data_IF_686559224338
#
_entry.id   IF_686559224338
#
_cell.length_a   1.000
_cell.length_b   1.000
_cell.length_c   1.000
_cell.angle_alpha   90.00
_cell.angle_beta   90.00
_cell.angle_gamma   90.00
#
_symmetry.space_group_name_H-M   'P 1'
#
loop_
_entity.id
_entity.type
_entity.pdbx_description
1 polymer ?
#
# COMPACT_ATOMS: atom_id res chain seq x y z
N UNK A 1 8.27 -0.38 -17.33
CA UNK A 1 9.41 -1.23 -17.50
C UNK A 1 10.38 -0.33 -17.71
N UNK A 2 11.66 -0.03 -16.37
CA UNK A 2 12.69 0.36 -16.67
C UNK A 2 13.55 -0.54 -16.66
N UNK A 3 14.14 -0.46 -18.08
CA UNK A 3 15.21 -1.78 -18.32
C UNK A 3 16.48 -1.30 -17.35
N UNK A 4 17.06 -1.99 -17.31
CA UNK A 4 18.18 -1.83 -16.01
C UNK A 4 19.46 -3.29 -17.20
N UNK A 5 20.85 -2.26 -17.45
CA UNK A 5 22.19 -2.60 -17.72
C UNK A 5 22.40 -3.64 -16.82
N UNK A 6 21.95 -4.59 -16.37
CA UNK A 6 22.85 -5.34 -15.66
C UNK A 6 22.45 -7.30 -15.95
N UNK A 7 23.42 -7.58 -16.39
CA UNK A 7 24.01 -9.20 -16.67
C UNK A 7 22.81 -10.13 -15.78
N UNK A 8 21.86 -11.00 -16.95
CA UNK A 8 21.16 -12.04 -16.15
C UNK A 8 21.91 -13.11 -15.36
N UNK A 9 22.98 -13.00 -15.27
CA UNK A 9 24.33 -13.73 -14.69
C UNK A 9 24.97 -13.57 -13.66
N UNK A 10 24.44 -12.09 -12.64
CA UNK A 10 25.13 -11.68 -11.43
C UNK A 10 24.60 -12.52 -10.54
N UNK A 11 26.02 -12.83 -9.66
CA UNK A 11 25.69 -13.66 -8.66
C UNK A 11 25.16 -12.96 -7.53
N UNK A 12 25.11 -11.52 -7.61
CA UNK A 12 24.24 -10.75 -6.81
C UNK A 12 23.03 -10.65 -7.07
N UNK A 13 22.64 -11.07 -8.12
CA UNK A 13 20.84 -11.03 -7.99
C UNK A 13 20.45 -12.13 -7.67
N UNK A 14 20.24 -12.41 -6.36
CA UNK A 14 19.71 -13.36 -6.02
C UNK A 14 18.46 -12.89 -5.32
N UNK A 15 17.07 -13.39 -5.82
CA UNK A 15 15.48 -12.54 -5.93
C UNK A 15 15.65 -12.88 -4.56
N UNK A 16 16.23 -13.50 -3.44
CA UNK A 16 15.41 -13.80 -2.39
C UNK A 16 16.10 -11.85 -1.26
N UNK A 17 15.17 -11.36 -1.38
CA UNK A 17 14.40 -10.69 -0.14
C UNK A 17 15.08 -9.15 0.51
N UNK A 18 16.18 -8.96 -0.09
CA UNK A 18 16.44 -7.85 0.52
C UNK A 18 16.87 -6.43 -0.56
N UNK A 19 16.28 -5.19 -0.10
CA UNK A 19 16.75 -3.92 -0.70
C UNK A 19 17.78 -3.71 -1.35
N UNK A 20 18.99 -4.01 -0.41
CA UNK A 20 20.36 -3.88 -0.53
C UNK A 20 20.60 -4.78 -1.71
N UNK A 21 19.75 -5.66 -2.91
CA UNK A 21 20.03 -6.44 -3.71
C UNK A 21 19.27 -6.36 -4.52
N UNK A 22 18.16 -5.45 -5.08
CA UNK A 22 17.71 -4.35 -5.98
C UNK A 22 18.61 -4.23 -7.04
N UNK A 23 18.39 -4.30 -8.45
CA UNK A 23 19.24 -4.31 -9.75
C UNK A 23 19.71 -2.40 -9.64
N UNK A 24 18.55 -2.14 -9.43
CA UNK A 24 19.15 -0.72 -9.53
C UNK A 24 20.02 0.13 -8.61
N UNK A 25 20.33 -0.54 -7.08
CA UNK A 25 21.75 -0.45 -6.22
C UNK A 25 22.65 -1.22 -6.87
N UNK A 26 22.37 -2.46 -7.16
CA UNK A 26 23.28 -3.40 -8.14
C UNK A 26 24.46 -2.39 -9.47
N UNK A 27 23.54 -2.44 -10.53
CA UNK A 27 23.99 -1.19 -11.31
C UNK A 27 24.84 -0.02 -10.91
N UNK A 28 24.32 0.26 -10.14
CA UNK A 28 25.04 1.64 -9.44
C UNK A 28 26.03 1.42 -8.40
N UNK A 29 26.11 0.71 -7.78
CA UNK A 29 27.75 -0.02 -7.27
C UNK A 29 28.30 -0.96 -8.25
N UNK A 30 28.23 -1.16 -9.42
CA UNK A 30 29.10 -1.84 -10.50
C UNK A 30 29.41 -0.67 -11.20
N UNK A 31 28.82 0.90 -11.30
CA UNK A 31 28.90 1.75 -11.99
C UNK A 31 30.16 2.66 -11.07
N UNK A 32 30.17 2.48 -9.89
CA UNK A 32 32.11 2.90 -9.20
C UNK A 32 31.88 4.11 -7.66
N UNK A 33 30.26 4.23 -8.05
CA UNK A 33 30.08 5.62 -6.99
C UNK A 33 30.25 5.32 -5.34
N UNK A 34 31.10 5.38 -4.59
CA UNK A 34 30.88 4.88 -3.16
C UNK A 34 29.47 5.50 -2.55
N UNK A 35 28.80 6.86 -2.55
CA UNK A 35 27.91 7.39 -2.07
C UNK A 35 26.15 7.47 -2.47
N UNK A 36 26.32 6.94 -3.81
CA UNK A 36 25.06 6.72 -4.38
C UNK A 36 24.66 5.72 -4.01
N UNK A 37 24.69 4.49 -3.64
CA UNK A 37 23.98 3.21 -3.21
C UNK A 37 22.94 4.12 -1.71
N UNK A 38 23.75 5.16 -0.93
CA UNK A 38 23.61 5.21 0.46
C UNK A 38 22.16 6.39 0.23
N UNK A 39 22.12 7.18 -0.88
CA UNK A 39 21.34 8.26 -1.30
C UNK A 39 19.94 7.76 -1.59
N UNK A 40 20.22 6.36 -2.56
CA UNK A 40 18.84 5.69 -3.26
C UNK A 40 18.20 5.04 -1.91
N UNK A 41 19.31 3.86 -1.22
CA UNK A 41 18.20 3.60 0.19
C UNK A 41 17.56 4.78 0.99
N UNK A 42 18.03 5.59 0.90
CA UNK A 42 17.47 6.41 1.76
C UNK A 42 16.21 7.41 0.96
N UNK A 43 16.52 7.08 -0.02
CA UNK A 43 15.20 7.73 -0.59
C UNK A 43 14.19 6.69 -0.85
N UNK A 44 14.55 5.76 -1.03
CA UNK A 44 13.45 4.33 -0.82
C UNK A 44 13.13 4.15 0.50
N UNK A 45 13.57 4.51 1.66
CA UNK A 45 13.12 4.94 2.78
C UNK A 45 12.43 5.60 3.18
N UNK A 46 12.26 6.95 3.11
CA UNK A 46 11.63 8.17 2.66
C UNK A 46 10.37 7.60 2.06
N UNK A 47 10.21 7.48 1.01
CA UNK A 47 9.12 7.20 0.26
C UNK A 47 8.18 5.77 0.49
N UNK A 48 9.07 4.68 1.03
CA UNK A 48 7.96 3.98 2.07
C UNK A 48 7.09 4.21 3.19
N UNK A 49 8.16 5.10 3.77
CA UNK A 49 7.67 5.62 5.20
C UNK A 49 6.29 6.86 4.98
N UNK A 50 6.45 7.88 3.43
CA UNK A 50 5.54 8.60 3.37
C UNK A 50 4.44 7.70 3.03
N UNK A 51 4.54 6.54 1.94
CA UNK A 51 3.43 5.49 1.61
C UNK A 51 2.70 4.97 2.80
N UNK A 52 3.59 4.55 4.26
CA UNK A 52 2.93 4.62 5.10
C UNK A 52 2.27 5.30 5.92
N UNK A 53 2.63 6.50 6.64
CA UNK A 53 1.50 7.52 6.88
C UNK A 53 0.50 7.85 5.76
N UNK A 54 0.75 7.99 4.71
CA UNK A 54 -0.79 7.78 3.79
C UNK A 54 -1.58 6.97 4.04
N UNK A 55 -1.07 5.53 3.86
CA UNK A 55 -2.13 4.70 4.10
C UNK A 55 -2.56 4.32 5.48
N UNK A 56 -2.12 4.60 6.40
CA UNK A 56 -2.74 4.81 8.07
C UNK A 56 -3.52 5.92 8.16
N UNK A 57 -3.16 6.43 7.47
CA UNK A 57 -4.71 8.01 7.44
C UNK A 57 -5.88 7.59 6.47
N UNK A 58 -5.58 6.52 5.33
CA UNK A 58 -6.93 6.42 4.51
C UNK A 58 -7.49 5.34 5.44
N UNK A 59 -6.81 4.62 6.20
CA UNK A 59 -7.28 3.11 6.35
C UNK A 59 -8.38 3.48 8.23
N UNK A 60 -7.93 4.61 8.85
CA UNK A 60 -8.48 5.12 10.04
C UNK A 60 -9.54 5.67 9.72
N UNK A 61 -9.35 6.69 8.48
CA UNK A 61 -10.45 7.43 7.95
C UNK A 61 -12.23 6.67 8.07
N UNK A 62 -11.41 5.84 6.71
CA UNK A 62 -12.50 4.38 6.60
C UNK A 62 -13.14 3.66 7.70
N UNK A 63 -12.48 3.11 8.31
CA UNK A 63 -12.87 2.74 10.04
C UNK A 63 -13.96 3.69 10.35
N UNK A 64 -13.56 4.43 10.37
CA UNK A 64 -14.34 5.82 11.19
C UNK A 64 -15.66 6.12 10.28
N UNK A 65 -15.13 6.28 9.26
CA UNK A 65 -16.67 6.08 8.04
C UNK A 65 -17.76 5.14 8.10
N UNK A 66 -17.05 3.63 8.52
CA UNK A 66 -17.84 2.47 8.59
C UNK A 66 -18.55 2.46 9.99
N UNK A 67 -17.90 3.17 10.93
CA UNK A 67 -18.38 3.20 12.36
C UNK A 67 -19.30 4.54 12.51
N UNK A 68 -19.39 5.11 11.89
CA UNK A 68 -20.17 6.24 11.32
C UNK A 68 -21.42 5.75 10.33
N UNK A 69 -21.57 4.79 9.97
CA UNK A 69 -22.48 4.32 8.93
C UNK A 69 -23.27 3.09 9.49
N UNK A 70 -23.06 2.75 10.95
CA UNK A 70 -23.00 1.16 11.69
C UNK A 70 -22.20 0.23 11.18
N UNK A 71 -21.78 0.23 10.57
CA UNK A 71 -20.96 -1.02 10.32
C UNK A 71 -19.52 -1.64 10.94
N UNK A 72 -19.36 -0.75 12.12
CA UNK A 72 -17.92 -0.99 12.74
C UNK A 72 -18.44 -0.40 13.97
N UNK A 73 -18.15 -1.25 15.22
CA UNK A 73 -18.37 -0.59 16.32
C UNK A 73 -18.24 0.97 17.05
N UNK A 74 -18.95 1.22 17.27
CA UNK A 74 -19.07 2.81 18.16
C UNK A 74 -18.11 3.27 18.27
N UNK A 75 -17.02 2.56 19.13
CA UNK A 75 -15.77 2.66 19.79
C UNK A 75 -14.66 3.48 18.77
N UNK A 76 -15.10 3.52 17.22
CA UNK A 76 -14.52 4.09 16.25
C UNK A 76 -14.64 5.34 16.08
N UNK A 77 -15.34 5.88 17.09
CA UNK A 77 -15.95 6.83 16.21
C UNK A 77 -15.98 8.11 17.66
N UNK A 78 -14.80 7.45 17.67
CA UNK A 78 -14.37 8.41 19.29
C UNK A 78 -13.23 9.11 18.62
N UNK A 79 -13.51 10.70 18.19
CA UNK A 79 -12.50 11.34 18.28
C UNK A 79 -11.92 12.47 19.27
N UNK A 80 -10.35 12.94 18.90
CA UNK A 80 -10.15 14.38 19.92
C UNK A 80 -10.55 15.15 19.67
N UNK A 81 -10.40 16.47 20.41
CA UNK A 81 -11.10 17.51 20.26
C UNK A 81 -10.76 18.69 18.82
N UNK A 82 -9.31 17.95 18.04
CA UNK A 82 -9.09 18.39 16.84
C UNK A 82 -9.39 17.54 15.79
N UNK A 83 -10.80 16.68 16.36
CA UNK A 83 -11.35 15.58 14.95
C UNK A 83 -10.58 14.73 14.65
N UNK A 84 -9.40 14.07 15.29
CA UNK A 84 -8.94 13.34 14.34
C UNK A 84 -9.26 11.84 15.62
N UNK A 85 -9.78 10.78 14.92
CA UNK A 85 -10.45 9.51 15.27
C UNK A 85 -9.19 8.20 15.80
N UNK A 86 -8.81 8.81 16.84
CA UNK A 86 -7.59 8.68 17.61
C UNK A 86 -7.65 7.00 18.29
N UNK A 87 -9.11 6.17 18.32
CA UNK A 87 -9.02 4.85 18.48
C UNK A 87 -8.57 4.53 17.37
N UNK A 88 -9.63 4.77 16.00
CA UNK A 88 -9.28 4.23 14.59
C UNK A 88 -7.67 4.11 14.04
N UNK A 89 -6.97 5.37 14.83
CA UNK A 89 -5.19 5.45 14.49
C UNK A 89 -4.98 4.09 15.00
N UNK A 90 -5.61 3.97 16.54
CA UNK A 90 -4.03 3.16 17.36
C UNK A 90 -4.72 2.12 16.75
N UNK A 91 -5.71 1.56 16.61
CA UNK A 91 -5.95 0.12 16.04
C UNK A 91 -5.04 -0.01 15.12
N UNK A 92 -5.44 0.67 13.65
CA UNK A 92 -4.65 0.42 12.63
C UNK A 92 -3.25 0.24 12.42
N UNK A 93 -2.81 1.30 13.65
CA UNK A 93 -1.23 1.33 14.18
C UNK A 93 -0.92 -0.15 14.62
N UNK A 94 -1.59 -1.08 15.60
CA UNK A 94 -1.62 -2.30 16.42
C UNK A 94 -1.80 -2.80 15.46
N UNK A 95 -2.31 -3.16 14.05
CA UNK A 95 -2.18 -3.91 13.03
C UNK A 95 -0.78 -4.06 12.45
N UNK A 96 -0.16 -2.48 11.80
CA UNK A 96 1.31 -2.39 11.33
C UNK A 96 2.13 -3.10 12.40
N UNK A 97 1.84 -3.62 13.11
CA UNK A 97 3.06 -4.45 14.35
C UNK A 97 3.14 -5.55 14.09
N UNK A 98 2.29 -5.94 12.84
CA UNK A 98 2.49 -7.50 12.64
C UNK A 98 3.52 -7.61 11.36
N UNK A 99 3.72 -6.71 10.59
CA UNK A 99 4.59 -6.36 9.81
C UNK A 99 6.01 -6.70 10.58
N UNK A 100 6.37 -6.68 12.05
CA UNK A 100 7.67 -6.78 12.67
C UNK A 100 7.77 -8.82 12.35
N UNK A 101 6.59 -9.39 11.80
CA UNK A 101 7.04 -10.85 11.86
C UNK A 101 7.87 -11.21 10.47
N UNK A 102 8.17 -10.04 9.53
CA UNK A 102 8.99 -10.00 7.91
C UNK A 102 10.47 -10.16 9.45
N UNK A 103 10.81 -9.47 10.34
CA UNK A 103 12.01 -8.91 10.61
C UNK A 103 12.59 -10.26 11.52
N UNK A 104 11.72 -11.43 11.24
CA UNK A 104 12.11 -12.95 12.14
C UNK A 104 13.04 -13.38 11.18
N UNK A 105 14.40 -14.03 12.26
CA UNK A 105 15.29 -14.73 10.98
C UNK A 105 14.58 -15.65 10.66
N UNK A 106 15.06 -15.79 8.92
CA UNK A 106 15.23 -16.82 8.02
C UNK A 106 13.95 -16.59 7.42
N UNK A 107 12.78 -16.02 7.43
CA UNK A 107 11.25 -15.98 6.41
C UNK A 107 10.82 -14.67 6.01
N UNK A 108 11.78 -13.58 5.95
CA UNK A 108 11.93 -12.30 5.59
C UNK A 108 11.16 -11.87 4.29
N UNK A 109 11.43 -13.21 3.61
CA UNK A 109 10.75 -13.11 2.32
C UNK A 109 9.29 -13.43 1.83
N UNK A 110 9.02 -14.85 2.85
CA UNK A 110 7.69 -15.71 3.04
C UNK A 110 6.76 -14.67 3.32
N UNK A 111 7.11 -14.34 4.68
CA UNK A 111 6.18 -13.10 5.46
C UNK A 111 5.45 -12.30 4.38
N UNK A 112 6.65 -11.17 3.86
CA UNK A 112 6.31 -10.54 3.12
C UNK A 112 5.49 -10.94 1.72
N UNK A 113 6.18 -11.67 1.06
CA UNK A 113 4.88 -12.47 0.20
C UNK A 113 3.21 -13.05 0.58
N UNK A 114 3.17 -13.13 1.71
CA UNK A 114 1.97 -13.24 2.68
C UNK A 114 1.03 -11.68 2.19
N UNK A 115 1.38 -10.59 2.91
CA UNK A 115 1.04 -9.53 2.75
C UNK A 115 0.86 -9.05 1.49
N UNK A 116 1.70 -9.53 0.61
CA UNK A 116 1.46 -8.52 -0.53
C UNK A 116 0.72 -9.69 -1.28
N UNK A 117 0.14 -11.08 -1.76
CA UNK A 117 -0.77 -11.15 -1.86
C UNK A 117 -1.68 -11.15 -1.32
N UNK A 118 -2.20 -11.13 -0.50
CA UNK A 118 -3.38 -10.20 1.03
C UNK A 118 -3.44 -9.23 -0.20
N UNK A 119 -3.09 -8.15 -0.15
CA UNK A 119 -3.31 -6.83 -0.63
C UNK A 119 -3.41 -7.03 -2.22
N UNK A 120 -2.86 -7.91 -3.16
CA UNK A 120 -3.36 -7.96 -4.19
C UNK A 120 -4.50 -8.30 -4.48
N UNK A 121 -5.53 -9.24 -3.88
CA UNK A 121 -6.20 -10.40 -3.56
C UNK A 121 -7.51 -8.78 -3.30
N UNK A 122 -7.18 -8.71 -1.88
CA UNK A 122 -8.06 -7.00 -1.57
C UNK A 122 -7.95 -5.99 -2.90
N UNK A 123 -7.44 -5.35 -3.11
CA UNK A 123 -6.75 -4.54 -4.76
C UNK A 123 -8.22 -5.20 -5.62
N UNK A 124 -8.23 -6.06 -6.16
CA UNK A 124 -9.07 -6.98 -7.12
C UNK A 124 -10.55 -6.79 -6.77
N UNK A 125 -10.69 -7.29 -5.42
CA UNK A 125 -11.91 -7.51 -4.80
C UNK A 125 -12.64 -5.79 -5.03
N UNK A 126 -11.81 -4.70 -4.63
CA UNK A 126 -12.18 -3.53 -4.79
C UNK A 126 -12.61 -3.01 -5.74
N UNK A 127 -11.41 -3.19 -7.01
CA UNK A 127 -11.80 -3.13 -8.11
C UNK A 127 -13.33 -3.49 -9.00
N UNK A 128 -13.17 -4.85 -8.91
CA UNK A 128 -14.33 -5.49 -8.99
C UNK A 128 -15.38 -5.01 -7.89
N UNK A 129 -15.73 -4.87 -7.32
CA UNK A 129 -17.17 -3.59 -6.72
C UNK A 129 -17.06 -2.20 -7.21
N UNK A 130 -16.07 -1.67 -7.26
CA UNK A 130 -16.01 -0.41 -8.00
C UNK A 130 -17.11 -0.58 -9.95
N UNK A 131 -16.44 -1.33 -10.43
CA UNK A 131 -16.66 -1.73 -11.95
C UNK A 131 -17.67 -2.32 -11.72
N UNK A 132 -18.68 -3.03 -11.09
CA UNK A 132 -19.67 -3.55 -10.84
C UNK A 132 -20.71 -2.48 -10.06
N UNK A 133 -20.73 -1.57 -9.48
CA UNK A 133 -21.08 -0.26 -8.98
C UNK A 133 -21.37 0.55 -10.21
N UNK A 134 -20.27 0.91 -11.14
CA UNK A 134 -20.53 1.76 -12.19
C UNK A 134 -20.97 1.75 -13.16
N UNK A 135 -20.85 0.05 -13.31
CA UNK A 135 -22.28 -0.76 -14.69
C UNK A 135 -23.25 -0.39 -13.96
N UNK A 136 -24.17 -0.65 -12.44
CA UNK A 136 -25.21 -0.68 -11.73
C UNK A 136 -25.52 1.01 -11.97
N UNK A 137 -24.65 1.87 -11.58
CA UNK A 137 -24.87 2.95 -11.88
C UNK A 137 -25.24 3.49 -13.15
N UNK A 138 -24.55 3.23 -13.99
CA UNK A 138 -24.83 3.40 -15.85
C UNK A 138 -26.34 2.96 -16.05
N UNK A 139 -26.49 1.61 -15.68
CA UNK A 139 -27.79 1.59 -16.13
C UNK A 139 -29.00 2.33 -15.74
N UNK A 140 -28.66 2.91 -13.88
CA UNK A 140 -29.80 3.34 -13.29
C UNK A 140 -29.91 4.78 -14.09
N UNK A 141 -28.77 5.25 -14.53
CA UNK A 141 -28.86 6.68 -15.19
C UNK A 141 -29.25 6.22 -16.75
N UNK A 142 -29.17 5.22 -17.16
CA UNK A 142 -30.08 5.07 -18.43
C UNK A 142 -31.73 5.22 -18.17
N UNK A 143 -31.98 4.28 -17.11
CA UNK A 143 -33.23 3.97 -16.74
C UNK A 143 -34.34 5.45 -16.85
N UNK A 144 -33.51 6.68 -15.84
CA UNK A 144 -33.80 8.21 -15.59
C UNK A 144 -33.58 9.04 -16.85
N UNK A 145 -32.97 8.56 -18.01
CA UNK A 145 -33.24 9.44 -19.29
C UNK A 145 -31.91 10.05 -19.02
N UNK A 146 -31.16 10.16 -18.00
CA UNK A 146 -30.25 10.99 -17.62
C UNK A 146 -29.03 11.01 -18.23
N UNK A 147 -28.62 11.68 -19.07
CA UNK A 147 -27.17 11.90 -20.02
C UNK A 147 -25.97 12.11 -19.40
N UNK A 148 -24.66 11.13 -19.21
CA UNK A 148 -23.99 11.49 -18.54
C UNK A 148 -23.16 12.76 -18.98
N UNK A 149 -23.66 13.13 -20.28
CA UNK A 149 -22.92 14.61 -20.40
C UNK A 149 -23.89 16.21 -19.67
N UNK A 150 -24.84 15.37 -18.96
CA UNK A 150 -25.19 16.54 -18.06
C UNK A 150 -24.82 17.03 -16.16
N UNK A 151 -23.89 15.60 -16.20
CA UNK A 151 -23.49 15.64 -15.00
C UNK A 151 -21.68 16.42 -14.59
N UNK A 152 -21.43 16.84 -15.51
CA UNK A 152 -20.21 17.28 -15.78
C UNK A 152 -20.66 19.36 -15.95
#
# INVERSE_FOLDING_TARGET
MVGLLVSPSDLSLNLSSTAAKSPFVIAIKNAGIPALPSIINAAILTSAWSSGCADLFVSSRTLYGLAARGHAPKIFLKTRKDGLPWVSVIFCGAFSLLSFMAASKGEEGTVFGYFSNMTAICGMISWTCILWTSLRWHKGLKVHGIYRKTLA
#
